data_IF_471832467866
#
_entry.id   IF_471832467866
#
_cell.length_a   1.000
_cell.length_b   1.000
_cell.length_c   1.000
_cell.angle_alpha   90.00
_cell.angle_beta   90.00
_cell.angle_gamma   90.00
#
_symmetry.space_group_name_H-M   'P 1'
#
loop_
_entity.id
_entity.type
_entity.pdbx_description
1 polymer ?
#
# COMPACT_ATOMS: atom_id res chain seq x y z
N UNK A 1 -12.57 -7.78 25.46
CA UNK A 1 -13.37 -6.25 24.43
C UNK A 1 -12.62 -7.02 23.16
N UNK A 2 -13.60 -6.36 22.44
CA UNK A 2 -13.00 -6.83 20.70
C UNK A 2 -12.44 -5.68 20.68
N UNK A 3 -11.40 -5.88 19.43
CA UNK A 3 -10.80 -4.60 18.97
C UNK A 3 -11.66 -3.51 18.03
N UNK A 4 -12.08 -2.47 17.69
CA UNK A 4 -12.50 -1.54 16.88
C UNK A 4 -12.09 -1.84 15.76
N UNK A 5 -12.19 -1.63 14.70
CA UNK A 5 -11.43 -1.20 13.52
C UNK A 5 -10.58 0.00 13.63
N UNK A 6 -10.36 0.94 14.31
CA UNK A 6 -9.64 2.11 14.59
C UNK A 6 -8.20 1.50 15.04
N UNK A 7 -8.60 0.96 16.10
CA UNK A 7 -7.63 0.01 16.75
C UNK A 7 -6.72 -0.73 16.47
N UNK A 8 -7.29 -1.83 15.21
CA UNK A 8 -6.44 -2.23 14.12
C UNK A 8 -5.45 -1.41 13.38
N UNK A 9 -6.07 -0.45 13.12
CA UNK A 9 -5.57 0.11 11.85
C UNK A 9 -4.60 1.26 12.41
N UNK A 10 -4.89 1.38 13.81
CA UNK A 10 -3.80 2.30 14.35
C UNK A 10 -2.77 1.73 14.90
N UNK A 11 -2.90 0.39 15.29
CA UNK A 11 -1.80 -0.72 15.51
C UNK A 11 -1.05 -0.99 14.17
N UNK A 12 -1.80 -0.86 13.19
CA UNK A 12 -0.85 -1.55 11.67
C UNK A 12 -0.45 0.24 11.49
N UNK A 13 -0.54 1.44 11.87
CA UNK A 13 0.24 2.31 11.41
C UNK A 13 1.44 2.82 12.66
N UNK A 14 1.01 2.28 13.44
CA UNK A 14 2.53 1.88 14.65
C UNK A 14 3.04 1.48 13.91
N UNK A 15 3.12 -0.08 13.53
CA UNK A 15 3.87 -1.07 13.04
C UNK A 15 4.49 -0.37 12.10
N UNK A 16 3.98 0.29 10.84
CA UNK A 16 4.33 0.84 9.71
C UNK A 16 5.23 2.16 10.23
N UNK A 17 5.04 2.74 10.75
CA UNK A 17 5.81 3.92 11.21
C UNK A 17 7.08 3.47 11.70
N UNK A 18 7.37 2.33 12.84
CA UNK A 18 8.35 1.84 13.07
C UNK A 18 9.13 0.80 12.89
N UNK A 19 8.26 0.23 11.61
CA UNK A 19 9.68 -0.42 10.60
C UNK A 19 10.28 0.38 9.64
N UNK A 20 9.30 1.19 9.26
CA UNK A 20 9.93 2.46 8.19
C UNK A 20 11.29 3.22 8.42
N UNK A 21 10.98 3.14 10.03
CA UNK A 21 12.14 3.73 10.97
C UNK A 21 13.26 2.91 11.25
N UNK A 22 12.88 2.15 11.27
CA UNK A 22 13.92 0.96 11.51
C UNK A 22 14.95 0.17 10.10
N UNK A 23 14.20 0.70 9.33
CA UNK A 23 14.70 0.35 7.65
C UNK A 23 15.48 1.50 7.16
N UNK A 24 14.88 2.55 7.47
CA UNK A 24 15.56 3.99 7.04
C UNK A 24 17.38 4.05 7.58
N UNK A 25 17.96 3.12 8.13
CA UNK A 25 19.39 2.97 8.29
C UNK A 25 19.99 1.84 7.55
N UNK A 26 19.30 1.79 6.93
CA UNK A 26 20.37 0.36 5.96
C UNK A 26 20.18 0.82 4.60
N UNK A 27 21.44 1.34 4.47
CA UNK A 27 21.31 2.40 2.84
C UNK A 27 21.73 1.58 1.85
N UNK A 28 21.72 -0.07 1.83
CA UNK A 28 21.86 -0.69 0.45
C UNK A 28 20.69 -1.67 0.25
N UNK A 29 19.45 -1.93 1.36
CA UNK A 29 18.62 -3.04 0.97
C UNK A 29 17.35 -2.55 1.65
N UNK A 30 17.40 -1.33 1.09
CA UNK A 30 15.17 -1.42 1.46
C UNK A 30 14.64 -1.83 0.53
N UNK A 31 13.24 -2.32 0.55
CA UNK A 31 12.84 -2.57 -0.43
C UNK A 31 12.34 -1.55 -1.51
N UNK A 32 12.03 -1.69 -2.52
CA UNK A 32 12.04 -0.52 -3.48
C UNK A 32 10.92 0.10 -3.44
N UNK A 33 9.96 -0.55 -2.92
CA UNK A 33 8.33 0.04 -2.98
C UNK A 33 7.60 -0.10 -1.71
N UNK A 34 6.99 0.83 -1.70
CA UNK A 34 6.00 0.42 -0.49
C UNK A 34 4.69 0.67 -1.07
N UNK A 35 3.91 -0.54 -0.73
CA UNK A 35 2.42 -1.14 -1.46
C UNK A 35 1.55 -0.12 -0.05
N UNK A 36 0.05 0.02 -0.69
CA UNK A 36 -0.84 0.63 0.76
C UNK A 36 -2.20 0.25 0.00
N UNK A 37 -2.93 -0.69 0.39
CA UNK A 37 -4.27 -1.32 -0.02
C UNK A 37 -4.61 -0.45 1.00
N UNK A 38 -6.17 0.36 0.11
CA UNK A 38 -7.47 1.17 0.86
C UNK A 38 -8.54 0.06 0.55
N UNK A 39 -8.93 -0.50 1.14
CA UNK A 39 -10.27 -1.54 1.19
C UNK A 39 -11.56 -1.39 2.39
N UNK A 40 -12.29 -1.78 2.20
CA UNK A 40 -13.70 -2.10 2.97
C UNK A 40 -13.43 -3.47 3.40
N UNK A 41 -13.96 -4.08 4.41
CA UNK A 41 -14.86 -4.80 4.41
C UNK A 41 -15.16 -5.83 4.12
N UNK A 42 -16.13 -5.36 2.95
CA UNK A 42 -16.82 -6.04 1.89
C UNK A 42 -16.08 -6.58 0.64
N UNK A 43 -14.95 -5.87 0.27
CA UNK A 43 -13.95 -6.01 -1.03
C UNK A 43 -13.43 -6.84 -1.21
N UNK A 44 -13.96 -7.93 -0.69
CA UNK A 44 -13.37 -9.78 -0.96
C UNK A 44 -12.23 -9.12 -2.05
N UNK A 45 -12.18 -9.07 -3.09
CA UNK A 45 -11.54 -9.19 -4.51
C UNK A 45 -10.33 -8.51 -3.90
N UNK A 46 -10.28 -7.00 -3.74
CA UNK A 46 -8.94 -6.10 -3.16
C UNK A 46 -8.32 -7.02 -1.70
N UNK A 47 -9.19 -7.64 -0.99
CA UNK A 47 -8.06 -8.64 0.30
C UNK A 47 -7.38 -9.73 -0.67
N UNK A 48 -8.35 -10.51 -1.65
CA UNK A 48 -7.60 -11.50 -2.32
C UNK A 48 -6.15 -10.89 -2.87
N UNK A 49 -6.56 -9.91 -3.74
CA UNK A 49 -5.08 -9.13 -4.21
C UNK A 49 -4.12 -8.69 -3.42
N UNK A 50 -4.30 -7.97 -2.74
CA UNK A 50 -3.41 -7.65 -1.20
C UNK A 50 -2.89 -9.26 -1.13
N UNK A 51 -3.22 -10.53 -0.06
CA UNK A 51 -2.69 -11.82 -0.72
C UNK A 51 -1.70 -12.05 -1.36
N UNK A 52 -1.99 -11.61 -2.55
CA UNK A 52 -1.22 -11.82 -3.56
C UNK A 52 -0.01 -10.91 -3.65
N UNK A 53 -0.08 -10.20 -3.35
CA UNK A 53 0.82 -9.25 -3.26
C UNK A 53 1.78 -9.26 -1.95
N UNK A 54 0.98 -9.85 -1.11
CA UNK A 54 1.91 -10.06 0.12
C UNK A 54 2.95 -11.23 0.12
N UNK A 55 1.86 -12.51 -0.50
CA UNK A 55 3.51 -14.12 -0.71
C UNK A 55 4.22 -13.20 -1.94
N UNK A 56 4.04 -12.11 -2.63
CA UNK A 56 5.46 -12.28 -3.49
C UNK A 56 6.27 -11.41 -3.04
N UNK A 57 5.37 -10.52 -2.67
CA UNK A 57 6.72 -9.60 -1.65
C UNK A 57 7.40 -9.77 -0.45
N UNK A 58 6.73 -11.29 0.01
CA UNK A 58 7.50 -12.22 0.89
C UNK A 58 8.67 -12.56 0.55
N UNK A 59 8.33 -12.92 -1.05
CA UNK A 59 9.64 -14.10 -1.65
C UNK A 59 10.20 -12.97 -2.13
N UNK A 60 10.02 -12.27 -2.01
CA UNK A 60 11.15 -10.69 -2.61
C UNK A 60 12.06 -10.28 -1.36
N UNK A 61 11.74 -10.70 -0.20
CA UNK A 61 12.25 -10.15 0.78
C UNK A 61 11.51 -9.08 1.38
N UNK A 62 10.70 -8.64 1.04
CA UNK A 62 10.07 -7.62 1.84
C UNK A 62 9.37 -7.63 3.31
N UNK A 63 9.33 -6.64 4.07
CA UNK A 63 8.70 -6.58 5.07
C UNK A 63 7.61 -6.67 5.51
N UNK A 64 6.81 -5.96 6.97
CA UNK A 64 5.54 -5.71 7.22
C UNK A 64 5.25 -4.52 6.69
N UNK A 65 6.70 -3.14 6.60
CA UNK A 65 6.31 -2.13 6.47
C UNK A 65 6.58 -0.83 4.65
N UNK A 66 6.34 -2.28 3.95
CA UNK A 66 6.78 -2.47 2.94
C UNK A 66 5.17 -2.86 1.64
N UNK A 67 4.23 -3.71 2.65
CA UNK A 67 3.36 -3.56 2.16
C UNK A 67 1.96 -3.76 3.74
N UNK A 68 1.06 -2.38 3.57
CA UNK A 68 0.32 -2.79 4.59
C UNK A 68 -1.36 -2.49 3.54
N UNK A 69 -2.35 -2.63 4.22
CA UNK A 69 -3.53 -2.74 4.20
C UNK A 69 -4.74 -1.71 5.20
N UNK A 70 -5.47 -0.75 4.74
CA UNK A 70 -5.94 -0.34 5.63
C UNK A 70 -7.96 -0.56 5.54
N UNK A 71 -8.40 -0.55 6.81
CA UNK A 71 -9.86 -0.41 6.24
C UNK A 71 -10.64 -1.81 6.01
N UNK A 72 -10.03 -2.78 6.47
CA UNK A 72 -10.23 -3.94 6.52
C UNK A 72 -11.51 -4.36 7.10
N UNK A 73 -11.58 -3.71 8.13
CA UNK A 73 -12.82 -4.45 9.39
C UNK A 73 -13.78 -2.61 9.17
N UNK A 74 -13.86 -2.64 8.34
CA UNK A 74 -14.85 -1.17 8.13
C UNK A 74 -14.44 0.18 8.38
N UNK A 75 -15.20 1.24 8.16
CA UNK A 75 -14.54 2.74 8.41
C UNK A 75 -13.46 2.82 9.49
N UNK A 76 -12.47 3.31 9.64
CA UNK A 76 -11.57 3.95 10.35
C UNK A 76 -11.04 5.53 9.72
N UNK A 77 -11.22 6.19 11.28
CA UNK A 77 -10.54 7.33 11.38
C UNK A 77 -8.63 7.34 11.14
N UNK A 78 -8.26 6.22 11.49
CA UNK A 78 -6.52 6.52 10.93
C UNK A 78 -6.79 6.24 9.31
N UNK A 79 -7.93 5.22 9.14
CA UNK A 79 -7.74 5.24 7.34
C UNK A 79 -7.90 6.38 6.60
N UNK A 80 -8.69 7.01 7.39
CA UNK A 80 -9.14 8.83 6.54
C UNK A 80 -8.16 9.85 6.91
N UNK A 81 -7.51 9.36 7.84
CA UNK A 81 -6.25 10.68 8.06
C UNK A 81 -5.13 9.92 7.38
N UNK A 82 -4.92 8.75 7.05
CA UNK A 82 -3.40 8.43 5.62
C UNK A 82 -4.50 8.57 4.62
N UNK A 83 -5.33 8.31 4.35
CA UNK A 83 -5.74 8.86 2.99
C UNK A 83 -5.70 10.59 2.81
N UNK A 84 -6.08 11.39 3.85
CA UNK A 84 -5.86 13.08 3.80
C UNK A 84 -4.75 13.12 3.34
N UNK A 85 -3.52 13.21 4.43
CA UNK A 85 -2.45 13.58 4.72
C UNK A 85 -1.33 12.83 4.02
N UNK A 86 -1.86 11.85 3.24
CA UNK A 86 -0.83 11.23 1.35
C UNK A 86 -1.45 11.56 -0.11
N UNK A 87 -2.40 12.54 0.55
CA UNK A 87 -2.93 13.27 -0.62
C UNK A 87 -4.28 12.10 -1.58
N UNK A 88 -4.36 11.35 -1.02
CA UNK A 88 -4.87 10.34 -1.23
C UNK A 88 -6.25 10.33 -0.96
N UNK A 89 -6.83 11.42 -0.63
CA UNK A 89 -8.33 11.62 -0.62
C UNK A 89 -8.94 11.72 -1.96
N UNK A 90 -9.07 11.58 -2.77
CA UNK A 90 -9.36 11.70 -4.17
C UNK A 90 -9.60 9.95 -4.26
N UNK A 91 -8.60 9.15 -3.78
CA UNK A 91 -9.05 8.05 -4.16
C UNK A 91 -10.24 7.36 -3.49
N UNK A 92 -10.82 6.45 -4.46
CA UNK A 92 -12.23 5.83 -4.03
C UNK A 92 -11.35 4.59 -2.83
N UNK A 93 -12.40 4.01 -2.03
CA UNK A 93 -12.13 2.65 -1.83
C UNK A 93 -11.93 2.04 -2.34
N UNK A 94 -11.70 0.60 -1.85
CA UNK A 94 -10.84 -0.58 -3.09
C UNK A 94 -9.88 0.32 -4.24
N UNK A 95 -9.37 0.60 -3.52
CA UNK A 95 -7.61 1.06 -4.47
C UNK A 95 -6.33 0.69 -3.52
N UNK A 96 -5.32 0.63 -4.46
CA UNK A 96 -3.97 0.24 -4.47
C UNK A 96 -3.16 1.46 -4.30
N UNK A 97 -2.11 2.17 -3.77
CA UNK A 97 -1.45 3.06 -4.27
C UNK A 97 -0.10 2.41 -3.73
N UNK A 98 0.97 2.81 -4.63
CA UNK A 98 2.65 2.26 -4.41
C UNK A 98 3.46 3.33 -4.71
N UNK A 99 3.98 3.40 -3.87
CA UNK A 99 4.78 4.07 -3.52
C UNK A 99 6.58 3.93 -3.37
N UNK A 100 7.13 4.39 -4.32
CA UNK A 100 8.83 4.00 -4.89
C UNK A 100 9.34 5.14 -3.70
N UNK A 101 10.28 4.76 -3.12
CA UNK A 101 10.99 5.29 -2.31
C UNK A 101 12.58 5.40 -3.28
N UNK A 102 13.07 7.08 -3.71
CA UNK A 102 13.60 7.09 -4.83
C UNK A 102 14.37 8.92 -3.60
N UNK A 103 15.24 9.00 -4.97
CA UNK A 103 15.73 11.22 -4.73
C UNK A 103 14.22 11.87 -4.24
N UNK A 104 13.01 11.14 -5.05
CA UNK A 104 11.53 12.03 -4.19
C UNK A 104 10.30 11.14 -4.49
N UNK A 105 9.55 10.99 -3.48
CA UNK A 105 8.83 9.82 -3.00
C UNK A 105 8.16 9.95 -4.31
N UNK A 106 7.44 8.68 -5.12
CA UNK A 106 6.35 9.02 -6.24
C UNK A 106 5.57 7.82 -6.17
N UNK A 107 4.66 8.27 -6.05
CA UNK A 107 3.05 8.06 -5.71
C UNK A 107 2.34 7.03 -7.23
N UNK A 108 2.01 6.28 -7.21
CA UNK A 108 1.14 5.68 -8.39
C UNK A 108 -0.16 4.75 -8.18
N UNK A 109 -1.18 5.47 -8.17
CA UNK A 109 -2.62 4.62 -7.61
C UNK A 109 -3.52 4.08 -9.13
N UNK A 110 -4.16 2.69 -8.37
CA UNK A 110 -5.25 1.94 -9.27
C UNK A 110 -6.40 1.88 -8.42
N UNK A 111 -7.65 1.93 -8.93
CA UNK A 111 -8.78 1.52 -8.78
C UNK A 111 -8.35 -0.19 -8.58
N UNK A 112 -8.76 -1.01 -7.28
CA UNK A 112 -9.31 -2.48 -6.98
C UNK A 112 -10.82 -2.89 -7.86
N UNK A 113 -10.53 -3.71 -8.22
CA UNK A 113 -12.15 -4.82 -8.71
C UNK A 113 -12.88 -4.79 -7.21
N UNK A 114 -13.93 -4.07 -6.83
CA UNK A 114 -14.94 -3.94 -6.00
C UNK A 114 -15.69 -6.09 -5.66
N UNK A 115 -16.30 -5.82 -4.87
CA UNK A 115 -16.98 -7.24 -4.55
C UNK A 115 -16.35 -8.39 -4.00
N UNK A 116 -16.43 -9.28 -4.21
CA UNK A 116 -16.44 -10.74 -4.02
C UNK A 116 -16.70 -11.85 -5.70
N UNK A 117 -15.61 -12.45 -5.62
CA UNK A 117 -15.86 -13.58 -6.82
C UNK A 117 -16.68 -14.47 -6.89
N UNK A 118 -17.14 -14.92 -7.47
CA UNK A 118 -18.00 -16.30 -7.42
C UNK A 118 -17.01 -17.51 -7.14
N UNK A 119 -17.54 -18.49 -6.40
CA UNK A 119 -16.87 -19.82 -6.28
C UNK A 119 -16.29 -20.05 -7.17
N UNK A 120 -14.75 -20.33 -6.84
CA UNK A 120 -13.94 -21.27 -8.12
C UNK A 120 -13.69 -20.12 -9.18
N UNK A 121 -13.94 -18.77 -9.27
CA UNK A 121 -13.11 -17.61 -10.26
C UNK A 121 -11.76 -17.59 -9.22
N UNK A 122 -11.07 -17.13 -10.58
CA UNK A 122 -9.32 -16.68 -10.31
C UNK A 122 -10.02 -15.08 -10.58
N UNK A 123 -8.81 -14.49 -10.11
CA UNK A 123 -8.47 -12.68 -10.76
C UNK A 123 -8.21 -12.85 -11.64
N UNK A 124 -8.71 -11.73 -12.08
CA UNK A 124 -8.32 -11.62 -13.74
C UNK A 124 -7.06 -11.07 -13.87
N UNK A 125 -6.14 -11.23 -14.38
CA UNK A 125 -4.65 -11.16 -14.36
C UNK A 125 -3.97 -10.91 -15.76
N UNK A 126 -3.13 -10.34 -15.86
CA UNK A 126 -1.84 -9.74 -16.96
C UNK A 126 -2.01 -8.39 -17.25
N UNK A 127 -0.98 -8.00 -18.42
CA UNK A 127 -0.60 -6.75 -18.34
C UNK A 127 -1.76 -5.59 -18.74
N UNK A 128 -2.82 -6.23 -19.54
CA UNK A 128 -3.84 -5.49 -19.14
C UNK A 128 -4.53 -4.97 -18.16
N UNK A 129 -4.45 -6.08 -16.99
CA UNK A 129 -5.25 -5.32 -15.37
C UNK A 129 -4.24 -4.36 -14.73
N UNK A 130 -4.23 -3.22 -14.49
CA UNK A 130 -3.32 -2.30 -13.48
C UNK A 130 -2.41 -2.83 -12.49
N UNK A 131 -3.15 -3.45 -11.60
CA UNK A 131 -2.67 -4.44 -10.26
C UNK A 131 -1.85 -5.19 -10.95
N UNK A 132 -2.22 -6.42 -11.34
CA UNK A 132 -1.45 -7.16 -12.22
C UNK A 132 -0.30 -7.00 -12.63
N UNK A 133 -0.13 -5.96 -13.75
CA UNK A 133 0.76 -5.10 -14.32
C UNK A 133 1.89 -4.56 -13.90
N UNK A 134 1.25 -4.42 -12.41
CA UNK A 134 2.46 -3.65 -11.27
C UNK A 134 3.30 -4.20 -10.40
N UNK A 135 2.44 -5.61 -9.91
CA UNK A 135 2.93 -6.21 -9.05
C UNK A 135 4.21 -7.83 -10.18
N UNK A 136 4.34 -7.73 -11.33
CA UNK A 136 5.24 -7.92 -12.59
C UNK A 136 6.52 -7.28 -12.41
N UNK A 137 5.61 -6.08 -12.79
CA UNK A 137 6.79 -4.89 -13.02
C UNK A 137 7.80 -4.64 -11.38
N UNK A 138 7.19 -4.89 -10.47
CA UNK A 138 7.76 -4.34 -8.91
C UNK A 138 8.67 -6.02 -9.05
N UNK A 139 8.07 -7.15 -9.22
CA UNK A 139 9.00 -8.43 -9.48
C UNK A 139 10.14 -8.30 -10.10
N UNK A 140 9.84 -8.16 -11.39
CA UNK A 140 10.72 -8.10 -12.29
C UNK A 140 12.07 -7.03 -11.79
N UNK A 141 11.90 -5.93 -11.14
CA UNK A 141 12.83 -4.59 -10.52
C UNK A 141 13.57 -4.85 -9.59
N UNK A 142 12.73 -5.80 -8.55
CA UNK A 142 13.59 -6.32 -7.41
C UNK A 142 14.50 -7.73 -7.67
N UNK A 143 13.94 -8.10 -8.85
CA UNK A 143 15.27 -9.33 -8.84
C UNK A 143 16.12 -9.04 -9.66
N UNK A 144 15.85 -7.94 -10.47
CA UNK A 144 16.82 -7.08 -10.97
C UNK A 144 18.05 -6.39 -10.37
N UNK A 145 17.49 -5.96 -8.77
CA UNK A 145 18.21 -4.62 -8.52
C UNK A 145 18.16 -3.71 -8.81
N UNK A 146 16.86 -3.01 -9.09
CA UNK A 146 16.36 -1.95 -9.80
C UNK A 146 15.35 -1.45 -8.89
N UNK A 147 15.01 0.18 -9.50
CA UNK A 147 13.82 0.48 -8.70
C UNK A 147 12.57 0.45 -10.03
N UNK A 148 11.43 -0.14 -9.68
CA UNK A 148 10.91 -0.14 -10.60
C UNK A 148 10.24 0.90 -11.26
N UNK A 149 10.19 0.97 -12.68
CA UNK A 149 9.24 2.04 -13.50
C UNK A 149 7.66 1.93 -13.66
N UNK A 150 7.37 2.29 -12.68
CA UNK A 150 5.38 1.94 -12.45
C UNK A 150 4.83 3.11 -13.54
N UNK A 151 5.40 4.39 -13.98
CA UNK A 151 5.12 5.28 -14.79
C UNK A 151 4.91 4.46 -16.45
N UNK A 152 5.32 3.46 -16.47
CA UNK A 152 4.78 2.84 -18.12
C UNK A 152 3.63 1.90 -17.84
N UNK A 153 3.09 1.74 -16.44
CA UNK A 153 2.30 0.79 -16.33
C UNK A 153 0.72 1.76 -16.99
N UNK A 154 0.23 1.07 -17.74
CA UNK A 154 -1.08 1.56 -18.28
C UNK A 154 -1.95 1.21 -17.28
N UNK A 155 -3.17 2.50 -16.95
CA UNK A 155 -4.11 2.22 -15.93
C UNK A 155 -3.69 2.59 -14.46
N UNK A 156 -2.02 2.99 -14.24
CA UNK A 156 -1.57 3.43 -13.22
C UNK A 156 -1.84 5.24 -12.97
N UNK A 157 -2.38 5.85 -12.16
CA UNK A 157 -2.50 6.98 -12.30
C UNK A 157 -1.32 7.95 -11.23
N UNK A 158 -1.06 8.87 -11.74
CA UNK A 158 0.18 9.40 -10.32
C UNK A 158 -0.53 10.09 -9.33
N UNK A 159 -0.26 10.02 -8.27
CA UNK A 159 -0.90 10.50 -7.24
C UNK A 159 0.23 11.58 -6.64
N UNK A 160 0.01 13.07 -6.25
CA UNK A 160 0.80 13.69 -5.72
C UNK A 160 1.23 13.41 -4.26
N UNK A 161 1.80 13.38 -3.53
CA UNK A 161 2.36 12.91 -1.84
C UNK A 161 3.47 13.74 -1.74
N UNK A 162 2.91 14.54 -0.55
CA UNK A 162 3.55 15.55 0.26
C UNK A 162 5.33 14.73 0.16
N UNK A 163 6.35 16.11 0.16
CA UNK A 163 7.82 16.39 -0.25
C UNK A 163 7.95 15.51 1.34
N UNK A 164 9.19 14.60 1.29
CA UNK A 164 9.58 14.52 2.53
C UNK A 164 10.22 12.99 2.53
N UNK A 165 11.03 12.19 3.46
CA UNK A 165 10.96 10.62 3.61
C UNK A 165 9.03 10.44 3.88
N UNK A 166 8.78 8.80 3.13
CA UNK A 166 7.53 8.55 3.64
C UNK A 166 7.92 7.85 5.19
N UNK A 167 8.80 8.04 6.27
CA UNK A 167 8.55 7.55 7.46
C UNK A 167 8.25 8.95 8.36
N UNK A 168 8.54 9.83 7.42
CA UNK A 168 8.11 11.01 8.30
C UNK A 168 6.41 11.63 8.35
N UNK A 169 6.29 11.13 7.06
CA UNK A 169 4.63 11.18 6.77
C UNK A 169 3.77 10.63 7.11
N UNK A 170 4.20 9.18 7.52
CA UNK A 170 3.35 8.20 8.11
C UNK A 170 3.66 8.61 9.78
N UNK A 171 4.55 9.33 9.97
CA UNK A 171 4.75 9.52 12.09
C UNK A 171 3.65 10.94 12.13
N UNK A 172 3.50 11.63 11.02
CA UNK A 172 2.97 13.09 11.07
C UNK A 172 1.24 12.67 11.12
N UNK A 173 0.53 11.44 10.60
CA UNK A 173 -0.31 10.78 10.31
C UNK A 173 -0.74 10.11 11.85
N UNK A 174 0.12 9.42 12.45
CA UNK A 174 0.46 9.05 13.87
C UNK A 174 0.09 10.60 14.99
N UNK A 175 0.66 11.12 14.94
CA UNK A 175 0.75 12.06 16.06
C UNK A 175 -0.72 13.13 15.94
N UNK A 176 -0.90 13.18 14.45
CA UNK A 176 -2.50 12.82 14.38
C UNK A 176 -3.41 12.66 15.14
N UNK A 177 -3.71 11.09 14.88
CA UNK A 177 -4.78 10.61 15.46
C UNK A 177 -4.13 10.17 16.89
N UNK A 178 -2.85 10.04 17.71
CA UNK A 178 -2.90 9.99 18.96
C UNK A 178 -3.33 11.20 19.44
N UNK A 179 -3.21 12.48 19.15
CA UNK A 179 -3.39 13.58 19.75
C UNK A 179 -5.31 14.22 19.41
N UNK A 180 -5.86 13.03 18.78
CA UNK A 180 -7.18 13.02 19.38
C UNK A 180 -8.04 12.65 20.67
#
# INVERSE_FOLDING_TARGET
MAATPDSHDLDKLNRWHEGLNSDSGKSESSFPVCAVFLVSSNDGRAHDIFRRYRTVFEELGAGFHDLVIFGQHGASTTCAAVLSDFGLGGLKISSLALITSGDSLTSHATSLPAGVLAGGELETEGDAVPWSAALEVIREAVEAGKTPELGSVNGLERVHLPSGALASLVGRVKEQIEGL
#
